data_IF_547865597943
#
_entry.id   IF_547865597943
#
_cell.length_a   1.000
_cell.length_b   1.000
_cell.length_c   1.000
_cell.angle_alpha   90.00
_cell.angle_beta   90.00
_cell.angle_gamma   90.00
#
_symmetry.space_group_name_H-M   'P 1'
#
loop_
_entity.id
_entity.type
_entity.pdbx_description
1 polymer ?
#
# COMPACT_ATOMS: atom_id res chain seq x y z
N UNK A 1 33.36 -13.86 -3.00
CA UNK A 1 32.82 -12.71 -1.75
C UNK A 1 32.71 -12.15 -2.25
N UNK A 2 32.25 -11.00 -2.68
CA UNK A 2 32.28 -10.14 -3.26
C UNK A 2 31.10 -8.76 -2.81
N UNK A 3 31.77 -8.14 -2.12
CA UNK A 3 31.18 -6.61 -1.03
C UNK A 3 30.04 -6.49 -2.02
N UNK A 4 28.80 -6.49 -2.43
CA UNK A 4 27.67 -5.52 -2.90
C UNK A 4 27.46 -4.55 -1.78
N UNK A 5 27.65 -3.22 -2.10
CA UNK A 5 27.85 -2.14 -0.77
C UNK A 5 26.23 -1.92 -0.84
N UNK A 6 25.39 -1.51 -0.07
CA UNK A 6 24.28 -1.47 -0.18
C UNK A 6 24.12 0.21 -0.50
N UNK A 7 23.06 0.56 -1.10
CA UNK A 7 22.89 1.78 -1.59
C UNK A 7 22.57 3.04 -0.86
N UNK A 8 22.87 3.17 0.07
CA UNK A 8 23.03 4.55 1.37
C UNK A 8 24.58 4.67 0.86
N UNK A 9 25.20 3.97 0.83
CA UNK A 9 26.79 4.16 0.77
C UNK A 9 28.27 5.27 -0.67
N UNK A 10 27.19 5.22 -1.95
CA UNK A 10 27.61 5.98 -2.93
C UNK A 10 27.41 7.77 -2.50
N UNK A 11 28.56 8.26 -3.05
CA UNK A 11 28.50 9.65 -2.70
C UNK A 11 27.98 10.65 -4.03
N UNK A 12 27.53 11.81 -3.07
CA UNK A 12 26.27 12.14 -4.27
C UNK A 12 26.95 12.28 -5.53
N UNK A 13 28.28 12.66 -6.06
CA UNK A 13 28.71 12.79 -7.11
C UNK A 13 28.21 11.28 -7.92
N UNK A 14 28.36 9.99 -7.30
CA UNK A 14 27.95 8.75 -7.65
C UNK A 14 26.10 8.81 -8.02
N UNK A 15 25.44 8.98 -7.34
CA UNK A 15 24.06 8.87 -6.85
C UNK A 15 23.36 9.78 -8.33
N UNK A 16 24.16 11.44 -8.78
CA UNK A 16 23.58 11.85 -9.68
C UNK A 16 23.68 11.20 -11.07
N UNK A 17 24.97 10.68 -11.51
CA UNK A 17 25.70 9.50 -12.33
C UNK A 17 24.54 8.17 -12.81
N UNK A 18 24.02 7.45 -11.17
CA UNK A 18 23.41 6.68 -11.27
C UNK A 18 21.72 7.42 -11.75
N UNK A 19 21.16 8.38 -11.45
CA UNK A 19 20.28 9.18 -11.64
C UNK A 19 20.00 9.37 -13.08
N UNK A 20 21.36 10.09 -13.71
CA UNK A 20 21.12 10.57 -15.25
C UNK A 20 21.18 9.29 -15.76
N UNK A 21 21.93 8.55 -15.52
CA UNK A 21 22.41 7.09 -16.68
C UNK A 21 20.91 5.99 -16.30
N UNK A 22 20.41 6.12 -15.33
CA UNK A 22 18.75 5.30 -15.31
C UNK A 22 17.71 6.33 -16.28
N UNK A 23 17.62 7.78 -16.07
CA UNK A 23 17.09 8.46 -16.87
C UNK A 23 17.25 8.62 -18.25
N UNK A 24 18.58 8.25 -18.54
CA UNK A 24 19.02 8.20 -19.87
C UNK A 24 18.86 6.64 -21.19
N UNK A 25 18.89 5.54 -20.28
CA UNK A 25 17.85 4.54 -20.52
C UNK A 25 16.91 3.85 -20.72
N UNK A 26 16.70 3.07 -22.07
CA UNK A 26 15.60 2.33 -21.80
C UNK A 26 15.12 1.21 -20.74
N UNK A 27 16.40 1.01 -20.43
CA UNK A 27 16.56 -0.28 -19.29
C UNK A 27 17.22 0.33 -18.23
N UNK A 28 16.67 -0.08 -16.90
CA UNK A 28 17.56 -0.43 -15.79
C UNK A 28 18.64 -0.89 -15.90
N UNK A 29 18.56 -2.54 -16.13
CA UNK A 29 19.79 -3.30 -16.31
C UNK A 29 20.53 -2.95 -17.48
N UNK A 30 20.44 -2.17 -18.75
CA UNK A 30 21.36 -1.29 -19.63
C UNK A 30 22.22 -0.28 -18.40
N UNK A 31 21.55 0.59 -17.81
CA UNK A 31 21.51 1.46 -17.18
C UNK A 31 22.90 1.12 -16.27
N UNK A 32 22.58 0.27 -15.72
CA UNK A 32 23.55 -0.24 -14.18
C UNK A 32 24.78 -0.79 -14.98
N UNK A 33 24.77 -1.74 -16.01
CA UNK A 33 25.89 -2.44 -16.76
C UNK A 33 26.52 -0.80 -17.52
N UNK A 34 25.89 -0.06 -17.87
CA UNK A 34 26.91 1.47 -17.93
C UNK A 34 27.57 1.95 -17.40
N UNK A 35 27.03 2.15 -16.28
CA UNK A 35 27.73 2.84 -14.55
C UNK A 35 28.37 1.65 -14.30
N UNK A 36 28.77 0.51 -14.55
CA UNK A 36 29.69 -0.47 -13.74
C UNK A 36 30.47 -0.28 -14.89
N UNK A 37 30.33 0.22 -16.54
CA UNK A 37 31.83 -0.22 -17.30
C UNK A 37 32.43 1.25 -17.27
N UNK A 38 31.58 2.18 -17.15
CA UNK A 38 32.24 3.56 -17.36
C UNK A 38 32.59 4.45 -15.42
N UNK A 39 32.01 3.86 -14.81
CA UNK A 39 32.20 3.92 -13.32
C UNK A 39 33.56 3.29 -12.58
N UNK A 40 33.30 1.99 -13.20
CA UNK A 40 33.52 0.48 -12.17
C UNK A 40 33.49 0.74 -10.76
N UNK A 41 31.76 1.02 -10.81
CA UNK A 41 30.93 0.81 -10.18
C UNK A 41 29.89 -0.07 -9.83
N UNK A 42 29.65 -1.22 -9.43
CA UNK A 42 28.75 -2.28 -9.31
C UNK A 42 27.31 -1.67 -8.26
N UNK A 43 26.65 -1.18 -9.27
CA UNK A 43 24.91 -0.96 -9.39
C UNK A 43 24.02 -1.99 -9.78
N UNK A 44 23.07 -1.87 -8.42
CA UNK A 44 22.06 -3.19 -9.34
C UNK A 44 21.26 -2.53 -9.68
N UNK A 45 20.46 -2.87 -10.47
CA UNK A 45 18.97 -2.31 -11.80
C UNK A 45 18.11 -1.83 -10.48
N UNK A 46 17.91 -2.18 -9.91
CA UNK A 46 17.22 -2.28 -8.77
C UNK A 46 17.62 -0.69 -8.11
N UNK A 47 19.03 -0.55 -7.59
CA UNK A 47 19.10 0.46 -7.40
C UNK A 47 19.03 1.61 -7.99
N UNK A 48 19.43 1.51 -9.24
CA UNK A 48 19.03 2.47 -10.34
C UNK A 48 17.89 2.98 -10.13
N UNK A 49 16.70 1.80 -10.29
CA UNK A 49 15.63 2.47 -10.22
C UNK A 49 15.05 3.02 -9.12
N UNK A 50 15.95 2.80 -7.58
CA UNK A 50 15.21 3.30 -6.62
C UNK A 50 15.73 4.60 -6.67
N UNK A 51 17.13 5.24 -7.39
CA UNK A 51 17.70 6.39 -7.30
C UNK A 51 17.23 7.05 -8.24
N UNK A 52 16.60 6.67 -9.35
CA UNK A 52 16.12 7.28 -10.99
C UNK A 52 14.54 8.16 -10.35
N UNK A 53 13.95 6.85 -9.87
CA UNK A 53 12.92 6.93 -9.11
C UNK A 53 12.47 8.93 -8.08
N UNK A 54 13.47 9.28 -8.04
CA UNK A 54 14.09 10.62 -7.06
C UNK A 54 13.55 12.02 -8.51
N UNK A 55 12.02 12.54 -8.37
CA UNK A 55 11.68 13.45 -9.32
C UNK A 55 12.38 14.35 -9.14
N UNK A 56 13.31 14.67 -7.97
CA UNK A 56 14.39 16.25 -7.67
C UNK A 56 15.78 15.88 -7.14
N UNK A 57 16.63 16.61 -7.62
CA UNK A 57 18.00 16.73 -7.48
C UNK A 57 18.34 16.65 -6.11
N UNK A 58 17.82 16.58 -5.24
CA UNK A 58 17.48 16.87 -4.06
C UNK A 58 16.67 16.32 -3.44
N UNK A 59 17.06 14.20 -3.07
CA UNK A 59 16.40 13.45 -2.36
C UNK A 59 15.39 14.05 -0.61
N UNK A 60 16.27 14.83 -0.29
CA UNK A 60 15.53 15.10 1.12
C UNK A 60 14.52 15.93 1.38
N UNK A 61 14.84 17.22 -0.20
CA UNK A 61 14.32 18.49 -0.48
C UNK A 61 12.99 17.57 -0.93
N UNK A 62 12.98 16.79 -1.74
CA UNK A 62 11.71 15.88 -1.89
C UNK A 62 11.37 15.26 -0.87
N UNK A 63 11.49 15.04 -0.35
CA UNK A 63 10.98 14.37 1.09
C UNK A 63 9.88 14.62 1.90
N UNK A 64 10.70 15.99 2.46
CA UNK A 64 10.44 17.09 3.19
C UNK A 64 8.76 17.95 2.40
N UNK A 65 9.24 18.39 0.76
CA UNK A 65 7.82 18.32 0.55
C UNK A 65 6.54 17.25 0.75
N UNK A 66 7.05 16.37 0.24
CA UNK A 66 6.16 15.22 0.54
C UNK A 66 5.24 15.40 1.97
N UNK A 67 6.70 15.21 2.84
CA UNK A 67 5.35 15.57 4.42
C UNK A 67 4.83 16.52 4.58
N UNK A 68 5.05 18.06 3.64
CA UNK A 68 4.06 19.17 3.93
C UNK A 68 2.71 18.72 3.47
N UNK A 69 2.75 18.11 2.14
CA UNK A 69 1.46 18.27 1.58
C UNK A 69 0.64 16.75 2.26
N UNK A 70 1.20 16.13 2.94
CA UNK A 70 0.34 14.73 3.92
C UNK A 70 0.47 15.70 5.06
N UNK A 71 0.74 16.88 5.42
CA UNK A 71 0.09 17.66 6.49
C UNK A 71 -0.86 18.14 6.34
N UNK A 72 -0.79 19.08 4.83
CA UNK A 72 -2.04 20.00 4.37
C UNK A 72 -3.46 19.02 4.24
N UNK A 73 -2.84 17.93 3.60
CA UNK A 73 -4.10 16.57 2.96
C UNK A 73 -4.78 16.57 4.86
N UNK A 74 -3.92 16.26 6.24
CA UNK A 74 -4.39 16.17 7.21
C UNK A 74 -5.05 17.04 7.99
N UNK A 75 -4.68 18.61 7.04
CA UNK A 75 -5.18 19.92 8.14
C UNK A 75 -6.95 19.94 7.05
N UNK A 76 -7.07 19.46 6.01
CA UNK A 76 -7.97 19.52 5.20
C UNK A 76 -8.01 20.15 3.84
N UNK A 77 -6.30 20.85 3.88
CA UNK A 77 -6.56 21.73 2.83
C UNK A 77 -6.13 21.03 1.83
N UNK A 78 -6.55 20.33 1.24
CA UNK A 78 -6.36 19.37 0.08
C UNK A 78 -5.76 20.14 -1.89
N UNK A 79 -6.71 21.31 -1.45
CA UNK A 79 -6.62 21.96 -2.37
C UNK A 79 -5.42 23.01 -2.70
N UNK A 80 -4.81 23.26 -1.73
CA UNK A 80 -3.60 24.14 -1.62
C UNK A 80 -2.69 23.10 -2.20
N UNK A 81 -1.88 21.51 -1.64
CA UNK A 81 -1.93 20.42 -2.54
C UNK A 81 -1.84 20.18 -4.00
N UNK A 82 -3.29 20.03 -4.72
CA UNK A 82 -3.77 19.76 -5.67
C UNK A 82 -3.22 21.48 -6.44
N UNK A 83 -3.21 22.25 -6.13
CA UNK A 83 -2.25 23.69 -6.00
C UNK A 83 -0.87 23.68 -6.36
N UNK A 84 -0.71 23.48 -5.88
CA UNK A 84 1.09 23.22 -5.59
C UNK A 84 1.77 22.22 -7.33
N UNK A 85 0.99 21.09 -6.73
CA UNK A 85 0.95 19.68 -8.17
C UNK A 85 0.44 20.53 -9.56
N UNK A 86 -0.41 21.06 -9.63
CA UNK A 86 -0.73 21.86 -11.10
C UNK A 86 0.45 23.01 -11.28
N UNK A 87 1.06 23.28 -10.54
CA UNK A 87 2.03 24.42 -10.78
C UNK A 87 3.64 23.84 -11.13
N UNK A 88 3.59 22.71 -10.33
CA UNK A 88 4.85 21.99 -10.55
C UNK A 88 4.21 21.15 -11.98
N UNK A 89 3.38 20.71 -12.92
CA UNK A 89 2.92 20.00 -13.91
C UNK A 89 3.05 20.73 -14.69
N UNK A 90 2.87 22.54 -14.68
CA UNK A 90 3.02 23.33 -15.67
C UNK A 90 4.19 23.99 -15.88
N UNK A 91 5.31 23.75 -15.12
CA UNK A 91 6.50 23.54 -15.66
C UNK A 91 7.40 22.38 -16.13
N UNK A 92 6.27 21.09 -15.51
CA UNK A 92 7.17 20.15 -16.39
C UNK A 92 6.75 19.82 -17.70
N UNK A 93 5.42 20.52 -17.82
CA UNK A 93 4.65 19.81 -19.21
C UNK A 93 3.91 18.70 -19.39
N UNK A 94 2.81 18.82 -20.20
CA UNK A 94 2.01 17.31 -20.05
C UNK A 94 2.82 16.41 -20.46
N UNK A 95 2.34 15.26 -19.89
CA UNK A 95 2.40 14.08 -20.63
C UNK A 95 2.09 13.55 -21.98
N UNK A 96 3.01 13.51 -22.99
CA UNK A 96 2.51 12.72 -24.25
C UNK A 96 1.66 11.54 -24.49
N UNK A 97 0.70 11.13 -25.74
CA UNK A 97 -0.51 10.52 -25.58
C UNK A 97 -0.40 8.88 -25.65
N UNK A 98 1.53 9.04 -26.21
CA UNK A 98 1.99 7.49 -25.55
C UNK A 98 2.67 7.27 -24.42
N UNK A 99 2.99 8.39 -23.60
CA UNK A 99 3.38 8.46 -22.62
C UNK A 99 3.12 7.02 -21.83
N UNK A 100 4.68 6.32 -21.12
CA UNK A 100 5.35 5.07 -20.52
C UNK A 100 4.22 5.41 -18.96
N UNK A 101 4.16 4.17 -18.67
CA UNK A 101 3.05 3.87 -17.38
C UNK A 101 3.91 4.66 -16.21
N UNK A 102 5.40 4.15 -16.28
CA UNK A 102 6.41 5.39 -15.01
C UNK A 102 6.76 6.41 -15.59
N UNK A 103 6.25 7.30 -16.93
CA UNK A 103 6.14 8.23 -17.08
C UNK A 103 5.86 9.94 -15.77
N UNK A 104 6.73 10.26 -15.52
CA UNK A 104 6.76 11.24 -14.68
C UNK A 104 5.91 12.45 -14.77
N UNK A 105 5.25 13.13 -15.57
CA UNK A 105 4.29 13.62 -16.24
C UNK A 105 3.37 13.17 -16.08
N UNK A 106 2.92 12.08 -16.41
CA UNK A 106 1.70 11.09 -16.62
C UNK A 106 0.96 10.65 -15.41
N UNK A 107 2.39 10.65 -14.07
CA UNK A 107 2.49 10.20 -12.61
C UNK A 107 1.42 11.16 -11.85
N UNK A 108 2.02 12.13 -12.02
CA UNK A 108 1.91 13.76 -11.55
C UNK A 108 0.27 13.92 -12.31
N UNK A 109 -0.05 13.66 -13.20
CA UNK A 109 -1.67 13.84 -13.94
C UNK A 109 -2.16 13.04 -13.21
N UNK A 110 -1.83 11.83 -12.83
CA UNK A 110 -3.00 10.71 -12.18
C UNK A 110 -3.28 11.14 -11.00
N UNK A 111 -2.40 11.31 -10.08
CA UNK A 111 -2.14 12.15 -8.80
C UNK A 111 -3.16 13.16 -8.73
N UNK A 112 -3.05 14.09 -9.41
CA UNK A 112 -4.02 15.32 -9.48
C UNK A 112 -5.34 15.04 -9.43
N UNK A 113 -5.74 13.87 -10.75
CA UNK A 113 -7.04 13.51 -11.08
C UNK A 113 -7.50 13.17 -9.66
N UNK A 114 -6.88 12.10 -9.01
CA UNK A 114 -7.17 11.47 -7.60
C UNK A 114 -7.26 12.09 -7.04
N UNK A 115 -6.62 13.21 -6.29
CA UNK A 115 -6.79 14.01 -5.68
C UNK A 115 -8.12 15.13 -5.87
N UNK A 116 -8.36 15.71 -7.04
CA UNK A 116 -9.80 16.45 -7.44
C UNK A 116 -10.88 15.69 -7.42
N UNK A 117 -10.68 14.48 -7.54
CA UNK A 117 -11.97 13.07 -7.68
C UNK A 117 -12.25 12.87 -5.62
N UNK A 118 -11.33 13.02 -5.35
CA UNK A 118 -11.47 13.13 -3.79
C UNK A 118 -11.64 13.82 -2.69
N UNK A 119 -11.61 15.10 -3.38
CA UNK A 119 -11.67 16.51 -2.54
C UNK A 119 -12.80 16.20 -1.74
N UNK A 120 -13.61 16.28 -1.77
CA UNK A 120 -14.94 15.81 -0.54
C UNK A 120 -14.87 14.59 0.32
N UNK A 121 -13.95 13.92 0.13
CA UNK A 121 -13.47 12.55 0.75
C UNK A 121 -12.53 12.83 1.51
N UNK A 122 -11.74 14.17 1.59
CA UNK A 122 -10.63 14.37 2.21
C UNK A 122 -10.40 15.38 3.76
N UNK A 123 -11.78 15.42 4.22
CA UNK A 123 -12.43 16.08 5.44
C UNK A 123 -11.83 15.40 6.63
N UNK A 124 -10.47 15.03 7.06
CA UNK A 124 -9.89 14.61 7.94
C UNK A 124 -10.21 15.60 9.35
N UNK A 125 -10.39 16.78 9.45
CA UNK A 125 -11.09 17.24 10.58
C UNK A 125 -11.95 17.17 10.97
N UNK A 126 -13.06 16.54 10.31
CA UNK A 126 -14.50 16.39 10.63
C UNK A 126 -14.11 14.87 10.90
N UNK A 127 -13.64 14.00 10.13
CA UNK A 127 -13.73 12.57 10.70
C UNK A 127 -12.97 12.08 12.12
N UNK A 128 -11.68 13.00 12.66
CA UNK A 128 -11.06 13.22 13.98
C UNK A 128 -12.43 13.82 14.87
N UNK A 129 -13.26 15.03 14.57
CA UNK A 129 -13.59 15.29 15.43
C UNK A 129 -14.98 14.44 15.92
N UNK A 130 -15.32 13.59 14.89
CA UNK A 130 -16.52 12.61 14.84
C UNK A 130 -15.89 10.91 16.10
N UNK A 131 -14.28 11.63 15.72
CA UNK A 131 -13.49 9.89 16.20
C UNK A 131 -13.84 8.83 14.88
N UNK A 132 -13.62 9.04 13.55
CA UNK A 132 -13.41 7.81 12.83
C UNK A 132 -12.24 7.89 12.39
N UNK A 133 -12.21 6.53 12.13
CA UNK A 133 -10.26 6.00 11.12
C UNK A 133 -9.83 6.93 10.27
N UNK A 134 -9.00 7.67 10.07
CA UNK A 134 -8.45 8.12 9.09
C UNK A 134 -7.22 7.78 8.19
N UNK A 135 -7.48 6.08 8.70
CA UNK A 135 -6.70 5.51 7.65
C UNK A 135 -6.80 4.30 7.84
N UNK A 136 -6.76 3.32 6.58
CA UNK A 136 -7.10 2.14 6.24
C UNK A 136 -6.48 1.06 7.41
N UNK A 137 -5.38 1.49 7.77
CA UNK A 137 -3.76 0.81 8.79
C UNK A 137 -4.81 -0.16 9.48
N UNK A 138 -6.39 0.24 10.10
CA UNK A 138 -6.90 -1.17 11.38
C UNK A 138 -7.61 -2.15 10.49
N UNK A 139 -8.04 -1.25 9.64
CA UNK A 139 -8.86 -2.25 8.80
C UNK A 139 -8.12 -3.44 8.30
N UNK A 140 -7.13 -3.01 7.39
CA UNK A 140 -5.80 -3.65 6.90
C UNK A 140 -5.03 -4.52 7.81
N UNK A 141 -4.63 -4.21 9.15
CA UNK A 141 -4.24 -5.42 9.94
C UNK A 141 -5.58 -6.14 10.61
N UNK A 142 -6.63 -6.03 10.60
CA UNK A 142 -7.29 -6.85 10.81
C UNK A 142 -7.71 -7.77 9.61
N UNK A 143 -7.90 -7.47 8.14
CA UNK A 143 -7.91 -8.18 7.12
C UNK A 143 -6.13 -9.35 6.83
N UNK A 144 -5.23 -8.58 7.53
CA UNK A 144 -4.03 -9.42 7.74
C UNK A 144 -4.16 -10.80 8.92
N UNK A 145 -4.85 -10.36 9.89
CA UNK A 145 -5.09 -11.34 10.92
C UNK A 145 -6.22 -12.14 10.96
N UNK A 146 -6.95 -12.10 10.38
CA UNK A 146 -8.10 -12.59 9.41
C UNK A 146 -7.53 -13.46 8.37
N UNK A 147 -6.74 -12.81 7.77
CA UNK A 147 -6.08 -13.92 6.26
C UNK A 147 -5.01 -14.98 7.13
N UNK A 148 -4.35 -14.76 7.95
CA UNK A 148 -3.02 -15.62 8.86
C UNK A 148 -3.90 -16.49 9.06
N UNK A 149 -5.50 -16.85 9.50
CA UNK A 149 -5.98 -17.42 10.53
C UNK A 149 -6.64 -18.23 9.44
N UNK A 150 -7.30 -18.04 8.04
CA UNK A 150 -8.26 -18.81 7.23
C UNK A 150 -7.39 -19.34 5.59
N UNK A 151 -6.23 -17.94 5.28
CA UNK A 151 -5.49 -18.83 4.27
C UNK A 151 -4.44 -19.37 4.55
N UNK A 152 -3.48 -20.33 4.49
CA UNK A 152 -2.22 -21.14 4.69
C UNK A 152 -2.08 -22.10 3.49
N UNK A 153 -0.95 -22.94 3.51
CA UNK A 153 -1.19 -24.67 3.19
C UNK A 153 -1.99 -25.40 3.79
N UNK A 154 -2.66 -26.16 3.55
CA UNK A 154 -3.36 -27.02 4.36
C UNK A 154 -5.04 -26.53 5.13
N UNK A 155 -5.03 -25.19 4.42
CA UNK A 155 -6.56 -24.83 5.11
C UNK A 155 -7.17 -24.84 3.87
N UNK A 156 -8.37 -26.00 3.98
CA UNK A 156 -9.54 -26.22 3.06
C UNK A 156 -10.73 -26.31 3.31
N UNK A 157 -11.26 -24.86 2.69
CA UNK A 157 -12.80 -24.81 3.16
C UNK A 157 -13.41 -25.53 1.93
N UNK A 158 -15.35 -25.65 2.21
CA UNK A 158 -15.91 -26.19 1.21
C UNK A 158 -16.43 -24.52 0.72
N UNK A 159 -17.01 -24.46 -0.50
CA UNK A 159 -17.34 -23.25 -1.20
C UNK A 159 -18.76 -23.44 -0.45
N UNK A 160 -19.14 -22.49 -0.15
CA UNK A 160 -20.55 -22.09 0.84
C UNK A 160 -20.61 -22.07 2.18
N UNK A 161 -22.38 -22.38 2.50
CA UNK A 161 -22.10 -22.10 4.29
C UNK A 161 -20.88 -22.72 5.38
N UNK A 162 -20.52 -23.51 4.73
CA UNK A 162 -19.37 -24.15 5.83
C UNK A 162 -17.94 -23.05 5.92
N UNK A 163 -17.55 -22.90 5.15
CA UNK A 163 -16.67 -22.02 4.83
C UNK A 163 -16.82 -20.28 5.30
N UNK A 164 -18.39 -20.38 4.98
CA UNK A 164 -18.67 -18.71 5.70
C UNK A 164 -18.84 -18.97 7.27
N UNK A 165 -19.26 -19.72 7.61
CA UNK A 165 -19.41 -20.26 8.75
C UNK A 165 -18.12 -20.15 9.88
N UNK A 166 -17.03 -20.49 9.25
CA UNK A 166 -15.88 -20.68 9.38
C UNK A 166 -15.19 -18.82 9.80
N UNK A 167 -15.48 -18.28 8.39
CA UNK A 167 -15.54 -16.86 8.37
C UNK A 167 -15.88 -16.11 10.11
N UNK A 168 -17.33 -16.54 10.15
CA UNK A 168 -18.13 -15.95 11.15
C UNK A 168 -17.42 -16.20 12.82
N UNK A 169 -17.13 -17.53 12.44
CA UNK A 169 -16.41 -18.24 14.46
C UNK A 169 -14.62 -17.03 14.29
N UNK A 170 -14.37 -17.25 13.38
CA UNK A 170 -13.20 -16.41 13.43
C UNK A 170 -12.91 -14.82 13.41
N UNK A 171 -14.08 -14.48 12.93
CA UNK A 171 -14.65 -12.92 13.38
C UNK A 171 -14.89 -12.77 14.32
N UNK A 172 -15.51 -13.64 14.91
CA UNK A 172 -15.99 -13.42 16.59
C UNK A 172 -14.77 -13.64 17.67
N UNK A 173 -14.01 -14.47 17.07
CA UNK A 173 -12.82 -14.71 17.95
C UNK A 173 -12.02 -13.33 18.29
N UNK A 174 -11.83 -12.90 17.48
CA UNK A 174 -10.47 -11.97 16.97
C UNK A 174 -11.12 -10.45 16.79
N UNK A 175 -12.69 -9.96 17.33
CA UNK A 175 -13.08 -8.50 17.86
C UNK A 175 -13.46 -8.80 19.24
N UNK A 176 -13.35 -7.82 19.47
CA UNK A 176 -13.19 -7.37 20.99
C UNK A 176 -14.46 -7.50 22.13
N UNK A 177 -15.39 -8.14 20.75
CA UNK A 177 -16.85 -8.57 21.73
C UNK A 177 -17.45 -9.61 22.00
N UNK A 178 -18.07 -10.05 23.06
CA UNK A 178 -18.46 -11.07 23.60
C UNK A 178 -19.47 -12.44 22.73
N UNK A 179 -19.60 -12.04 21.46
CA UNK A 179 -20.81 -12.68 20.41
C UNK A 179 -20.55 -14.53 20.57
N UNK A 180 -18.89 -14.56 20.47
CA UNK A 180 -18.60 -16.13 20.70
C UNK A 180 -18.61 -16.49 22.24
N UNK A 181 -18.74 -15.99 22.88
CA UNK A 181 -19.16 -16.16 24.46
C UNK A 181 -20.75 -16.38 24.80
N UNK A 182 -21.50 -15.25 24.29
CA UNK A 182 -22.92 -15.07 24.20
C UNK A 182 -23.68 -16.42 23.77
N UNK A 183 -23.12 -16.72 22.98
CA UNK A 183 -23.44 -17.98 21.89
C UNK A 183 -23.03 -18.96 22.47
N UNK A 184 -22.02 -19.17 23.12
CA UNK A 184 -21.56 -20.53 23.11
C UNK A 184 -22.28 -20.87 24.94
N UNK A 185 -22.36 -19.64 25.89
CA UNK A 185 -23.51 -19.56 26.82
C UNK A 185 -24.87 -19.82 26.74
N UNK A 186 -25.09 -19.11 25.88
CA UNK A 186 -27.13 -19.22 25.91
C UNK A 186 -27.05 -20.34 24.50
N UNK A 187 -26.74 -20.85 23.81
CA UNK A 187 -26.95 -22.25 22.82
C UNK A 187 -27.45 -23.40 23.51
N UNK A 188 -28.20 -23.62 23.16
CA UNK A 188 -29.08 -24.93 23.62
C UNK A 188 -28.10 -26.20 23.92
N UNK A 189 -27.67 -26.64 25.34
CA UNK A 189 -27.12 -27.81 25.22
C UNK A 189 -27.86 -29.14 25.43
N UNK A 190 -27.17 -30.23 24.71
CA UNK A 190 -27.81 -31.52 24.58
C UNK A 190 -27.02 -32.33 25.53
N UNK A 191 -27.68 -32.73 26.61
CA UNK A 191 -27.45 -33.53 27.58
C UNK A 191 -27.08 -35.04 27.30
N UNK A 192 -26.87 -34.88 25.87
CA UNK A 192 -26.53 -36.34 25.41
C UNK A 192 -25.26 -36.76 24.22
N UNK A 193 -24.49 -37.26 24.25
CA UNK A 193 -23.21 -37.33 23.25
C UNK A 193 -24.08 -37.51 21.62
N UNK A 194 -23.56 -36.76 20.99
CA UNK A 194 -23.53 -36.23 20.10
C UNK A 194 -24.61 -37.38 19.35
N UNK A 195 -26.25 -36.84 18.61
CA UNK A 195 -27.30 -37.33 17.80
C UNK A 195 -26.28 -38.14 16.68
N UNK A 196 -26.81 -39.42 16.55
CA UNK A 196 -26.11 -40.27 15.61
C UNK A 196 -26.93 -39.50 13.97
N UNK A 197 -26.23 -39.57 12.69
CA UNK A 197 -26.12 -38.77 11.35
C UNK A 197 -27.34 -38.41 11.13
N UNK A 198 -28.38 -39.74 11.51
CA UNK A 198 -29.76 -39.87 11.10
C UNK A 198 -30.61 -38.87 11.67
N UNK A 199 -30.44 -38.53 12.91
CA UNK A 199 -30.88 -37.39 13.68
C UNK A 199 -30.98 -35.94 13.50
N UNK A 200 -30.05 -35.40 12.77
CA UNK A 200 -29.81 -34.23 12.74
C UNK A 200 -30.88 -33.26 11.68
N UNK A 201 -31.67 -32.49 12.49
CA UNK A 201 -32.64 -31.40 11.60
C UNK A 201 -31.52 -30.58 10.96
N UNK A 202 -31.74 -30.33 10.31
CA UNK A 202 -31.39 -28.96 9.29
C UNK A 202 -31.13 -27.70 10.47
N UNK A 203 -29.75 -27.20 10.29
CA UNK A 203 -30.15 -25.32 11.41
C UNK A 203 -30.81 -24.53 10.51
N UNK A 204 -31.95 -24.38 11.32
CA UNK A 204 -32.82 -23.48 10.69
C UNK A 204 -32.47 -21.76 10.67
N UNK A 205 -32.38 -21.34 9.20
CA UNK A 205 -31.62 -20.17 9.18
C UNK A 205 -32.34 -18.85 10.01
#
# INVERSE_FOLDING_TARGET
MELAIDGDQYSPAVIERITVAGGACNSFSIASKLIQLLMDVKVSPRTVNNKTKLYREDAEAGWEMCLKWIELCWKGDVLEVIGQLEAEQLELGQPAEEAAEDDPQLKLKEMIIYLQNNVSRMDYPSYRQQGLPTSSCLIESQVKEMNHRIKGSEKFWDDGEGGEAINHVRAALISDGERLHDHISSRPGDQYTRPTRKTRQPAMT
#
